data_IF_260262367133
#
_entry.id   IF_260262367133
#
_cell.length_a   1.000
_cell.length_b   1.000
_cell.length_c   1.000
_cell.angle_alpha   90.00
_cell.angle_beta   90.00
_cell.angle_gamma   90.00
#
_symmetry.space_group_name_H-M   'P 1'
#
loop_
_entity.id
_entity.type
_entity.pdbx_description
1 polymer ?
#
# COMPACT_ATOMS: atom_id res chain seq x y z
N UNK A 1 1.24 1.81 -15.99
CA UNK A 1 0.53 2.16 -14.56
C UNK A 1 -0.34 3.21 -14.40
N UNK A 2 -1.18 2.94 -13.52
CA UNK A 2 -2.34 4.24 -13.11
C UNK A 2 -2.15 4.20 -11.42
N UNK A 3 -2.55 5.31 -11.17
CA UNK A 3 -2.19 5.63 -10.17
C UNK A 3 -3.63 5.19 -9.61
N UNK A 4 -3.73 3.93 -8.78
CA UNK A 4 -5.39 3.18 -8.28
C UNK A 4 -5.30 3.99 -6.97
N UNK A 5 -6.47 4.45 -6.63
CA UNK A 5 -6.87 5.29 -5.16
C UNK A 5 -7.77 3.84 -4.85
N UNK A 6 -6.91 3.35 -3.31
CA UNK A 6 -8.61 2.50 -2.94
C UNK A 6 -8.66 2.83 -1.36
N UNK A 7 -9.70 2.67 -1.10
CA UNK A 7 -10.44 2.89 0.04
C UNK A 7 -10.35 1.68 1.16
N UNK A 8 -9.23 2.16 2.91
CA UNK A 8 -9.15 1.44 3.64
C UNK A 8 -9.71 1.92 4.85
N UNK A 9 -11.06 1.30 5.05
CA UNK A 9 -12.05 1.97 6.27
C UNK A 9 -11.51 1.36 7.91
N UNK A 10 -11.19 2.21 8.93
CA UNK A 10 -10.35 1.16 10.37
C UNK A 10 -11.55 2.57 10.60
N UNK A 11 -11.84 1.75 11.79
CA UNK A 11 -13.10 2.56 12.88
C UNK A 11 -13.79 4.21 12.57
N UNK A 12 -14.40 3.84 11.66
CA UNK A 12 -14.83 5.05 11.06
C UNK A 12 -13.94 6.09 10.36
N UNK A 13 -12.90 5.70 9.99
CA UNK A 13 -11.59 6.76 9.31
C UNK A 13 -11.39 5.97 7.66
N UNK A 14 -11.37 6.44 7.44
CA UNK A 14 -11.14 6.47 5.53
C UNK A 14 -9.54 6.67 5.35
N UNK A 15 -8.46 5.77 5.06
CA UNK A 15 -7.23 5.98 4.41
C UNK A 15 -7.28 5.48 3.13
N UNK A 16 -6.29 6.55 2.03
CA UNK A 16 -6.36 6.18 0.96
C UNK A 16 -4.85 5.06 0.46
N UNK A 17 -4.86 4.26 -0.09
CA UNK A 17 -3.40 3.64 -0.63
C UNK A 17 -3.24 3.44 -2.12
N UNK A 18 -2.38 4.16 -2.21
CA UNK A 18 -2.03 4.69 -3.67
C UNK A 18 -1.06 3.80 -4.48
N UNK A 19 -0.72 3.06 -5.38
CA UNK A 19 0.07 1.85 -5.73
C UNK A 19 0.44 2.55 -6.83
N UNK A 20 2.29 3.17 -7.31
CA UNK A 20 2.38 3.43 -8.42
C UNK A 20 3.58 3.12 -8.46
N UNK A 21 4.47 3.80 -9.41
CA UNK A 21 6.01 3.49 -9.80
C UNK A 21 6.38 4.12 -8.67
N UNK A 22 6.45 5.44 -7.76
CA UNK A 22 7.12 5.26 -6.53
C UNK A 22 7.05 4.94 -5.52
N UNK A 23 6.06 4.24 -5.19
CA UNK A 23 5.74 3.08 -4.21
C UNK A 23 6.46 1.64 -4.48
N UNK A 24 6.42 1.40 -6.18
CA UNK A 24 7.25 0.19 -6.43
C UNK A 24 8.74 0.29 -6.53
N UNK A 25 8.98 1.70 -6.85
CA UNK A 25 10.41 1.86 -6.52
C UNK A 25 11.21 1.49 -5.43
N UNK A 26 10.52 2.17 -3.83
CA UNK A 26 10.25 2.20 -2.86
C UNK A 26 10.41 0.25 -2.16
N UNK A 27 9.49 -0.25 -2.93
CA UNK A 27 9.70 -1.87 -2.79
C UNK A 27 11.04 -2.22 -2.99
N UNK A 28 11.28 -2.34 -4.73
CA UNK A 28 12.41 -2.81 -5.40
C UNK A 28 13.81 -2.12 -4.58
N UNK A 29 13.74 -0.92 -3.48
CA UNK A 29 14.63 -0.60 -3.49
C UNK A 29 15.10 -1.58 -1.83
N UNK A 30 14.21 -1.74 -1.59
CA UNK A 30 14.11 -2.28 0.69
C UNK A 30 14.61 -3.77 0.22
N UNK A 31 13.25 -4.44 -0.74
CA UNK A 31 13.12 -5.61 -0.63
C UNK A 31 14.02 -6.61 -1.97
N UNK A 32 14.03 -5.99 -3.03
CA UNK A 32 14.89 -6.45 -4.30
C UNK A 32 13.92 -6.69 -5.39
N UNK A 33 12.70 -6.62 -4.79
CA UNK A 33 11.38 -7.36 -6.04
C UNK A 33 10.22 -7.17 -5.72
N UNK A 34 9.20 -6.77 -6.62
CA UNK A 34 7.98 -6.57 -5.55
C UNK A 34 7.14 -7.86 -5.36
N UNK A 35 7.71 -9.27 -6.08
CA UNK A 35 7.52 -10.34 -5.72
C UNK A 35 7.79 -10.76 -4.67
N UNK A 36 9.31 -10.47 -4.57
CA UNK A 36 10.10 -10.62 -3.06
C UNK A 36 9.07 -10.52 -2.26
N UNK A 37 8.80 -8.75 -1.85
CA UNK A 37 8.09 -8.28 -0.91
C UNK A 37 6.48 -8.99 -1.04
N UNK A 38 6.01 -9.30 -1.92
CA UNK A 38 4.44 -9.47 -2.00
C UNK A 38 4.80 -11.16 -1.71
N UNK A 39 5.69 -12.14 -1.70
CA UNK A 39 5.97 -13.37 -0.57
C UNK A 39 5.57 -13.12 0.75
N UNK A 40 6.85 -11.91 1.15
CA UNK A 40 6.45 -11.72 2.79
C UNK A 40 4.78 -11.25 3.22
N UNK A 41 4.41 -10.09 2.28
CA UNK A 41 3.02 -10.25 2.88
C UNK A 41 1.85 -11.14 2.69
N UNK A 42 2.24 -12.08 1.99
CA UNK A 42 1.66 -13.11 1.43
C UNK A 42 0.48 -13.81 3.05
N UNK A 43 -0.89 -13.53 3.09
CA UNK A 43 -1.56 -13.93 4.19
C UNK A 43 -2.08 -15.39 4.36
N UNK A 44 -1.99 -16.07 2.82
CA UNK A 44 -2.44 -17.20 2.90
C UNK A 44 -1.21 -18.51 3.11
N UNK A 45 -0.25 -18.14 3.11
CA UNK A 45 0.99 -19.03 3.88
C UNK A 45 1.26 -19.00 5.12
N UNK A 46 0.48 -18.17 5.76
CA UNK A 46 0.68 -18.19 7.67
C UNK A 46 0.47 -16.48 7.71
N UNK A 47 1.54 -16.33 8.64
CA UNK A 47 0.92 -14.76 9.14
C UNK A 47 1.96 -14.14 8.31
N UNK A 48 1.84 -13.09 7.69
CA UNK A 48 2.81 -11.82 6.77
C UNK A 48 3.97 -11.42 7.60
N UNK A 49 4.57 -11.21 7.18
CA UNK A 49 5.54 -10.73 7.77
C UNK A 49 5.19 -9.03 7.92
N UNK A 50 5.39 -8.72 9.88
CA UNK A 50 5.00 -7.14 9.64
C UNK A 50 5.84 -6.38 9.46
N UNK A 51 7.18 -5.90 9.45
CA UNK A 51 8.22 -5.21 8.87
C UNK A 51 7.33 -4.75 7.59
N UNK A 52 7.41 -5.97 6.82
CA UNK A 52 7.29 -5.50 5.45
C UNK A 52 5.64 -5.02 5.00
N UNK A 53 4.75 -5.87 5.70
CA UNK A 53 3.48 -5.31 5.76
C UNK A 53 3.53 -3.59 5.99
N UNK A 54 3.90 -3.77 7.17
CA UNK A 54 3.78 -2.00 7.72
C UNK A 54 4.32 -0.87 6.79
N UNK A 55 5.44 -1.89 5.83
CA UNK A 55 6.58 -0.91 5.42
C UNK A 55 5.56 -0.15 3.65
N UNK A 56 4.60 -1.56 3.22
CA UNK A 56 4.41 -1.56 2.16
C UNK A 56 2.75 -0.59 2.06
N UNK A 57 2.31 -0.70 3.28
CA UNK A 57 0.93 -0.01 3.66
C UNK A 57 1.65 2.04 3.77
N UNK A 58 2.36 1.68 4.73
CA UNK A 58 3.13 3.46 5.02
C UNK A 58 3.22 4.31 3.66
N UNK A 59 4.00 3.48 2.67
CA UNK A 59 4.35 3.41 1.31
C UNK A 59 3.33 4.16 0.55
N UNK A 60 2.33 3.38 0.34
CA UNK A 60 1.30 3.55 -0.15
C UNK A 60 -0.02 4.64 0.36
N UNK A 61 0.47 4.57 1.50
CA UNK A 61 -0.47 6.14 2.30
C UNK A 61 -0.21 7.15 1.82
N UNK A 62 1.22 7.27 2.37
CA UNK A 62 2.22 8.38 2.42
C UNK A 62 1.98 9.22 0.87
N UNK A 63 2.04 7.57 -0.01
CA UNK A 63 2.01 8.43 -1.25
C UNK A 63 1.31 9.16 -1.97
N UNK A 64 -0.46 8.27 -1.43
CA UNK A 64 -1.57 9.15 -1.43
C UNK A 64 -1.92 10.70 -0.66
N UNK A 65 -1.04 10.71 0.39
CA UNK A 65 -1.40 11.86 1.09
C UNK A 65 -0.23 13.39 0.52
N UNK A 66 0.80 12.30 -0.59
CA UNK A 66 1.65 13.30 -1.08
C UNK A 66 0.81 13.77 -2.68
N UNK A 67 0.52 13.28 -2.95
CA UNK A 67 -0.40 13.45 -4.28
C UNK A 67 -1.80 14.14 -3.90
N UNK A 68 -2.17 14.11 -2.77
CA UNK A 68 -3.45 15.01 -2.49
C UNK A 68 -2.87 16.72 -2.14
N UNK A 69 -1.49 16.31 -1.21
CA UNK A 69 -1.11 17.74 -0.92
C UNK A 69 -0.30 18.64 -2.15
N UNK A 70 -0.12 17.82 -3.06
CA UNK A 70 0.00 18.50 -4.38
C UNK A 70 -1.09 19.05 -5.27
N UNK A 71 -2.22 18.54 -5.41
CA UNK A 71 -3.41 18.78 -5.99
C UNK A 71 -4.19 19.92 -4.76
N UNK A 72 -3.93 19.55 -3.99
CA UNK A 72 -5.03 20.70 -3.17
C UNK A 72 -4.25 21.75 -2.23
N UNK A 73 -2.62 21.51 -2.90
CA UNK A 73 -1.74 22.93 -2.19
C UNK A 73 -1.94 22.91 -0.83
N UNK A 74 -1.95 21.43 0.27
CA UNK A 74 -2.12 21.37 1.38
C UNK A 74 -0.74 20.46 1.84
N UNK A 75 -0.53 20.66 2.99
CA UNK A 75 0.64 20.53 3.86
C UNK A 75 0.03 19.27 4.99
N UNK A 76 -0.59 18.28 4.33
CA UNK A 76 -0.66 17.09 5.63
C UNK A 76 0.13 16.56 5.81
N UNK A 77 0.21 15.91 7.14
CA UNK A 77 1.79 15.11 7.63
C UNK A 77 1.95 13.61 7.19
N UNK A 78 3.00 13.13 6.85
CA UNK A 78 2.65 11.65 6.51
C UNK A 78 2.30 11.01 7.91
N UNK A 79 1.98 9.84 7.98
CA UNK A 79 2.14 8.89 8.70
C UNK A 79 3.62 8.24 9.06
N UNK A 80 4.09 8.05 10.39
CA UNK A 80 4.82 7.17 10.82
C UNK A 80 4.22 6.00 10.73
N UNK A 81 5.84 4.99 10.33
CA UNK A 81 5.97 3.35 10.56
C UNK A 81 4.93 2.85 11.42
N UNK A 82 4.97 3.70 13.18
CA UNK A 82 4.32 3.63 14.15
C UNK A 82 2.64 3.71 14.08
N UNK A 83 2.51 4.60 13.59
CA UNK A 83 1.11 5.34 13.14
C UNK A 83 0.69 3.96 12.44
N UNK A 84 1.17 3.55 11.15
CA UNK A 84 0.82 2.52 10.57
C UNK A 84 0.28 1.52 10.87
N UNK A 85 1.47 1.12 11.58
CA UNK A 85 1.29 -0.44 12.29
C UNK A 85 0.03 -0.60 13.34
N UNK A 86 -0.24 0.75 14.25
CA UNK A 86 -2.06 0.60 15.08
C UNK A 86 -2.74 0.68 14.18
N UNK A 87 -2.54 1.20 13.25
CA UNK A 87 -3.79 1.07 12.08
C UNK A 87 -3.96 -0.38 11.36
N UNK A 88 -3.09 -0.71 11.00
CA UNK A 88 -3.09 -2.15 10.84
C UNK A 88 -3.57 -3.31 11.74
N UNK A 89 -2.79 -3.00 13.04
CA UNK A 89 -3.40 -3.68 14.38
C UNK A 89 -4.78 -3.79 14.64
N UNK A 90 -5.45 -2.43 14.19
CA UNK A 90 -6.75 -2.23 14.49
C UNK A 90 -7.96 -2.97 13.50
N UNK A 91 -6.90 -2.69 12.03
CA UNK A 91 -8.00 -3.49 10.85
C UNK A 91 -7.62 -5.14 11.17
N UNK A 92 -6.65 -5.75 11.63
CA UNK A 92 -6.72 -6.71 11.51
C UNK A 92 -5.35 -6.80 10.67
N UNK A 93 -4.31 -8.13 10.93
CA UNK A 93 -3.36 -8.18 9.98
C UNK A 93 -3.41 -9.15 8.61
N UNK A 94 -4.46 -9.84 8.89
CA UNK A 94 -5.02 -10.93 7.53
C UNK A 94 -5.90 -9.84 6.61
N UNK A 95 -6.41 -8.97 7.21
CA UNK A 95 -7.58 -8.03 6.32
C UNK A 95 -6.50 -7.08 5.61
N UNK A 96 -5.74 -6.65 6.65
CA UNK A 96 -4.69 -5.32 6.11
C UNK A 96 -3.79 -6.22 4.47
N UNK A 97 -3.16 -7.57 4.73
CA UNK A 97 -2.66 -7.88 4.07
C UNK A 97 -4.06 -8.33 2.51
N UNK A 98 -4.75 -8.68 2.68
CA UNK A 98 -5.66 -9.05 1.75
C UNK A 98 -5.95 -7.54 0.70
N UNK A 99 -5.98 -6.62 1.50
CA UNK A 99 -6.30 -5.07 0.92
C UNK A 99 -5.38 -4.87 0.03
N UNK A 100 -4.10 -4.89 0.94
CA UNK A 100 -2.81 -4.47 0.10
C UNK A 100 -2.59 -5.05 -0.77
N UNK A 101 -2.62 -6.85 -0.75
CA UNK A 101 -2.27 -7.21 -2.00
C UNK A 101 -3.57 -7.09 -3.66
N UNK A 102 -4.66 -7.34 -2.82
CA UNK A 102 -5.79 -6.48 -3.80
C UNK A 102 -5.42 -5.00 -4.69
N UNK A 103 -4.64 -3.87 -3.87
CA UNK A 103 -4.77 -2.88 -4.36
C UNK A 103 -3.55 -2.99 -5.34
N UNK A 104 -2.51 -3.58 -5.08
CA UNK A 104 -1.56 -3.82 -6.20
C UNK A 104 -1.65 -4.82 -7.18
N UNK A 105 -2.60 -5.76 -7.07
CA UNK A 105 -3.13 -6.46 -8.61
C UNK A 105 -4.21 -5.91 -9.03
N UNK A 106 -4.65 -5.29 -8.62
CA UNK A 106 -5.74 -3.96 -9.85
C UNK A 106 -4.78 -2.92 -10.20
N UNK A 107 -4.09 -2.72 -9.53
CA UNK A 107 -3.14 -1.73 -10.36
C UNK A 107 -2.20 -2.27 -11.19
N UNK A 108 -1.55 -3.06 -11.23
CA UNK A 108 -1.08 -3.96 -12.26
C UNK A 108 -1.50 -4.19 -13.26
N UNK A 109 -2.62 -4.88 -13.33
CA UNK A 109 -3.93 -5.31 -13.97
C UNK A 109 -3.97 -4.60 -14.96
N UNK A 110 -4.19 -3.22 -14.87
CA UNK A 110 -4.72 -2.31 -15.49
C UNK A 110 -3.53 -1.69 -16.79
N UNK A 111 -2.27 -2.17 -16.46
CA UNK A 111 -1.41 -1.92 -17.43
C UNK A 111 -1.17 -2.80 -18.67
N UNK A 112 -2.17 -4.19 -18.28
CA UNK A 112 -1.91 -5.33 -19.39
C UNK A 112 -2.77 -4.51 -20.99
N UNK A 113 -2.00 -4.01 -21.98
CA UNK A 113 -2.58 -3.77 -23.18
C UNK A 113 -3.63 -4.76 -23.72
N UNK A 114 -4.46 -4.28 -24.23
CA UNK A 114 -5.53 -5.26 -24.39
C UNK A 114 -5.42 -5.71 -25.73
N UNK A 115 -4.61 -5.17 -26.66
CA UNK A 115 -4.99 -5.36 -27.54
C UNK A 115 -3.54 -5.54 -28.29
N UNK A 116 -2.90 -6.62 -27.82
CA UNK A 116 -1.54 -7.04 -28.40
C UNK A 116 -1.58 -8.35 -28.91
#
# INVERSE_FOLDING_TARGET
MKDYKFEFEVDDKKYTLVFNLNVMESIQKQYGSVQKWGRLTDSKKGEPNAKALIFGFAEMINEAIDIENDENNTEKPFLTLKQVGRIITKAGIQESAKKLNKAITESVKDEHPKNI
#
